data_IF_755672072126
#
_entry.id   IF_755672072126
#
_cell.length_a   1.000
_cell.length_b   1.000
_cell.length_c   1.000
_cell.angle_alpha   90.00
_cell.angle_beta   90.00
_cell.angle_gamma   90.00
#
_symmetry.space_group_name_H-M   'P 1'
#
loop_
_entity.id
_entity.type
_entity.pdbx_description
1 polymer ?
#
# COMPACT_ATOMS: atom_id res chain seq x y z
N UNK A 1 0.34 -1.31 -3.73
CA UNK A 1 1.21 -1.85 -2.68
C UNK A 1 2.12 -2.65 -2.75
N UNK A 2 3.72 -2.32 -2.96
CA UNK A 2 4.74 -3.32 -3.31
C UNK A 2 5.00 -3.74 -2.23
N UNK A 3 5.63 -4.73 -1.45
CA UNK A 3 6.13 -5.56 -0.12
C UNK A 3 6.94 -4.47 0.89
N UNK A 4 7.71 -3.90 -0.06
CA UNK A 4 8.62 -3.20 0.42
C UNK A 4 7.63 -1.71 1.53
N UNK A 5 7.09 -1.66 0.42
CA UNK A 5 5.92 -0.89 1.33
C UNK A 5 5.01 -0.85 2.30
N UNK A 6 4.96 -2.57 3.04
CA UNK A 6 3.78 -3.09 3.63
C UNK A 6 4.60 -3.47 4.55
N UNK A 7 5.83 -3.74 4.98
CA UNK A 7 6.76 -4.43 5.88
C UNK A 7 7.94 -4.26 5.50
N UNK A 8 8.60 -2.53 5.54
CA UNK A 8 9.71 -2.62 5.24
C UNK A 8 11.25 -2.82 6.16
N UNK A 9 11.40 -3.70 5.59
CA UNK A 9 12.99 -4.13 6.04
C UNK A 9 13.98 -3.19 6.16
N UNK A 10 13.96 -2.33 6.90
CA UNK A 10 14.78 -1.21 6.39
C UNK A 10 15.20 -0.88 7.74
N UNK A 11 16.61 -0.13 8.21
CA UNK A 11 17.07 0.08 9.90
C UNK A 11 18.01 1.64 9.37
N UNK A 12 18.70 1.86 10.51
CA UNK A 12 19.61 2.97 10.48
C UNK A 12 19.62 4.16 9.61
N UNK A 13 20.56 4.98 9.73
CA UNK A 13 20.43 6.66 8.76
C UNK A 13 20.52 6.20 7.38
N UNK A 14 19.39 6.77 6.75
CA UNK A 14 19.17 6.34 4.85
C UNK A 14 19.06 7.45 3.87
N UNK A 15 19.14 7.67 3.07
CA UNK A 15 19.12 8.88 1.82
C UNK A 15 17.33 8.15 1.25
N UNK A 16 16.24 8.70 1.61
CA UNK A 16 15.09 8.60 0.60
C UNK A 16 15.16 9.26 -0.68
N UNK A 17 15.26 8.37 -1.36
CA UNK A 17 15.37 9.49 -2.92
C UNK A 17 13.93 9.37 -3.58
N UNK A 18 13.15 10.24 -3.92
CA UNK A 18 12.24 10.05 -4.31
C UNK A 18 11.79 9.36 -5.83
N UNK A 19 10.86 9.05 -6.14
CA UNK A 19 10.64 8.30 -7.65
C UNK A 19 10.48 9.28 -8.79
N UNK A 20 9.08 10.20 -7.85
CA UNK A 20 8.49 10.93 -9.00
C UNK A 20 9.56 12.22 -9.21
N UNK A 21 9.91 12.81 -8.22
CA UNK A 21 11.27 14.01 -8.79
C UNK A 21 12.62 14.46 -8.21
N UNK A 22 12.87 13.19 -7.29
CA UNK A 22 14.39 13.26 -7.44
C UNK A 22 15.14 13.82 -5.92
N UNK A 23 13.49 14.12 -5.39
CA UNK A 23 13.97 14.49 -3.73
C UNK A 23 14.42 13.82 -2.36
N UNK A 24 15.09 14.40 -2.19
CA UNK A 24 16.25 13.68 -1.26
C UNK A 24 15.66 13.79 0.88
N UNK A 25 15.52 12.82 1.28
CA UNK A 25 15.57 13.03 2.57
C UNK A 25 16.45 12.38 2.97
N UNK A 26 17.09 12.76 4.40
CA UNK A 26 17.99 12.24 5.58
C UNK A 26 16.92 12.17 6.54
N UNK A 27 17.07 10.13 6.47
CA UNK A 27 16.08 9.88 7.29
C UNK A 27 16.70 8.45 8.42
N UNK A 28 16.53 9.04 9.95
CA UNK A 28 16.50 7.75 11.12
C UNK A 28 15.66 6.77 10.89
N UNK A 29 15.93 5.46 10.15
CA UNK A 29 14.87 4.68 10.03
C UNK A 29 14.93 3.98 12.02
N UNK A 30 14.27 4.15 12.62
CA UNK A 30 14.04 3.47 13.76
C UNK A 30 12.83 2.38 14.72
N UNK A 31 12.55 1.76 15.20
CA UNK A 31 11.37 0.82 15.31
C UNK A 31 10.50 1.77 15.90
N UNK A 32 10.52 2.26 16.31
CA UNK A 32 9.41 3.68 16.94
C UNK A 32 8.87 4.03 15.41
N UNK A 33 9.68 4.51 14.51
CA UNK A 33 9.37 4.86 13.35
C UNK A 33 8.59 3.88 12.10
N UNK A 34 9.07 3.15 12.67
CA UNK A 34 8.22 1.84 11.81
C UNK A 34 6.82 1.40 12.30
N UNK A 35 7.06 1.35 13.49
CA UNK A 35 5.76 1.13 14.27
C UNK A 35 4.39 2.04 13.87
N UNK A 36 5.07 3.42 13.63
CA UNK A 36 3.99 4.79 13.73
C UNK A 36 3.87 4.69 11.96
N UNK A 37 4.77 4.16 10.81
CA UNK A 37 4.56 3.90 9.56
C UNK A 37 4.04 2.99 9.41
N UNK A 38 3.40 1.79 9.98
CA UNK A 38 2.53 0.59 10.16
C UNK A 38 1.14 1.18 10.64
N UNK A 39 1.36 2.08 11.42
CA UNK A 39 -0.12 2.24 11.99
C UNK A 39 -0.82 3.27 11.30
N UNK A 40 0.19 4.39 10.74
CA UNK A 40 -0.33 4.98 9.51
C UNK A 40 -1.05 4.39 8.28
N UNK A 41 -0.09 3.41 7.49
CA UNK A 41 -0.70 2.89 6.67
C UNK A 41 -2.11 2.23 6.55
N UNK A 42 -1.93 1.39 8.05
CA UNK A 42 -3.32 0.63 8.28
C UNK A 42 -4.52 1.46 8.22
N UNK A 43 -4.40 3.07 9.07
CA UNK A 43 -5.83 3.35 8.75
C UNK A 43 -5.89 4.48 7.86
N UNK A 44 -4.91 4.42 6.71
CA UNK A 44 -4.84 5.19 5.56
C UNK A 44 -5.85 4.14 4.86
N UNK A 45 -5.25 2.63 4.52
CA UNK A 45 -6.00 1.57 3.89
C UNK A 45 -7.80 1.65 4.22
N UNK A 46 -7.59 1.26 5.54
CA UNK A 46 -8.97 1.25 6.81
C UNK A 46 -9.51 2.47 5.80
N UNK A 47 -9.37 3.59 6.24
CA UNK A 47 -10.24 4.60 5.24
C UNK A 47 -10.58 4.49 4.31
N UNK A 48 -9.49 4.40 3.17
CA UNK A 48 -10.28 4.08 1.69
C UNK A 48 -10.98 3.73 1.53
N UNK A 49 -11.13 2.38 2.51
CA UNK A 49 -12.12 0.92 2.36
C UNK A 49 -13.54 1.34 3.00
N UNK A 50 -13.41 2.38 3.92
CA UNK A 50 -14.83 2.49 4.82
C UNK A 50 -15.09 3.50 3.66
N UNK A 51 -14.67 4.40 2.86
CA UNK A 51 -15.09 5.29 2.15
C UNK A 51 -15.57 4.90 0.46
N UNK A 52 -15.25 3.64 0.20
CA UNK A 52 -15.68 3.06 -0.81
C UNK A 52 -16.92 2.40 -0.71
N UNK A 53 -17.51 1.66 0.94
CA UNK A 53 -18.06 0.88 1.40
C UNK A 53 -19.54 1.75 1.26
N UNK A 54 -19.34 2.61 2.08
CA UNK A 54 -20.05 3.65 2.21
C UNK A 54 -20.84 4.22 1.10
N UNK A 55 -20.25 4.10 0.06
CA UNK A 55 -20.89 4.27 -1.40
C UNK A 55 -21.04 3.43 -2.17
N UNK A 56 -21.37 2.13 -1.48
CA UNK A 56 -21.31 0.66 -2.29
C UNK A 56 -20.00 0.53 -3.33
N UNK A 57 -19.30 1.27 -3.13
CA UNK A 57 -18.45 1.02 -4.19
C UNK A 57 -17.80 -0.65 -3.75
N UNK A 58 -16.98 -0.77 -4.57
CA UNK A 58 -16.15 -2.71 -4.21
C UNK A 58 -14.91 -1.99 -3.81
N UNK A 59 -14.39 -2.23 -3.40
CA UNK A 59 -12.74 -1.91 -2.09
C UNK A 59 -12.08 -3.32 -2.60
N UNK A 60 -10.76 -3.06 -3.26
CA UNK A 60 -9.78 -3.96 -3.43
C UNK A 60 -8.27 -3.64 -3.38
N UNK A 61 -7.56 -3.68 -2.52
CA UNK A 61 -6.70 -3.87 -2.12
C UNK A 61 -5.63 -4.40 -2.78
N UNK A 62 -5.03 -3.56 -4.42
CA UNK A 62 -3.98 -4.06 -4.92
C UNK A 62 -2.48 -4.08 -4.46
N UNK A 63 -1.92 -5.83 -3.91
CA UNK A 63 -0.47 -6.14 -3.72
C UNK A 63 0.44 -6.10 -4.74
N UNK A 64 0.85 -5.31 -5.33
CA UNK A 64 1.82 -5.89 -6.60
C UNK A 64 2.90 -7.14 -6.57
N UNK A 65 2.85 -7.89 -5.56
CA UNK A 65 3.04 -9.31 -5.20
C UNK A 65 1.94 -10.39 -6.26
N UNK A 66 1.13 -9.68 -6.28
CA UNK A 66 -0.44 -10.38 -7.21
C UNK A 66 -0.22 -9.59 -8.46
N UNK A 67 -0.14 -11.11 -9.50
CA UNK A 67 -0.22 -11.06 -10.85
C UNK A 67 -1.06 -10.05 -11.41
N UNK A 68 -1.50 -9.00 -12.02
CA UNK A 68 -2.34 -8.27 -12.55
C UNK A 68 -3.83 -8.94 -13.00
N UNK A 69 -3.29 -9.95 -13.96
CA UNK A 69 -3.55 -11.05 -14.46
C UNK A 69 -4.56 -12.12 -13.47
N UNK A 70 -4.26 -12.03 -12.16
CA UNK A 70 -4.83 -13.22 -10.80
C UNK A 70 -5.89 -12.29 -10.63
N UNK A 71 -5.70 -10.87 -10.03
CA UNK A 71 -6.36 -9.51 -9.90
C UNK A 71 -7.27 -9.24 -10.56
N UNK A 72 -7.47 -9.57 -12.12
CA UNK A 72 -8.24 -9.28 -13.20
C UNK A 72 -9.39 -10.55 -12.87
N UNK A 73 -8.62 -11.28 -13.12
CA UNK A 73 -9.87 -13.29 -13.87
C UNK A 73 -10.61 -13.34 -12.35
N UNK A 74 -9.41 -13.64 -11.36
CA UNK A 74 -9.72 -14.28 -9.98
C UNK A 74 -10.78 -13.23 -9.11
N UNK A 75 -10.30 -12.24 -9.23
CA UNK A 75 -11.39 -11.04 -8.04
C UNK A 75 -12.55 -10.67 -9.04
N UNK A 76 -11.83 -9.18 -10.10
CA UNK A 76 -13.18 -8.75 -10.31
C UNK A 76 -14.13 -9.77 -11.19
N UNK A 77 -13.63 -10.56 -12.28
CA UNK A 77 -14.77 -11.81 -12.87
C UNK A 77 -15.19 -12.45 -12.24
N UNK A 78 -14.82 -12.65 -10.96
CA UNK A 78 -15.65 -13.75 -9.96
C UNK A 78 -17.19 -12.76 -9.33
N UNK A 79 -16.42 -11.68 -9.02
CA UNK A 79 -17.45 -10.78 -8.37
C UNK A 79 -18.52 -9.67 -9.47
N UNK A 80 -18.65 -10.12 -10.96
CA UNK A 80 -19.29 -9.68 -11.81
C UNK A 80 -18.79 -8.24 -12.88
N UNK A 81 -17.88 -7.93 -11.85
CA UNK A 81 -17.13 -6.25 -12.28
C UNK A 81 -16.65 -6.45 -13.56
N UNK A 82 -15.84 -7.25 -14.17
CA UNK A 82 -15.54 -7.19 -15.58
C UNK A 82 -15.74 -8.29 -16.52
N UNK A 83 -16.07 -8.63 -17.78
CA UNK A 83 -16.87 -9.46 -18.44
C UNK A 83 -15.69 -10.22 -19.36
#
# INVERSE_FOLDING_TARGET
LSPAEVDPDLAGDLKLVDAEDADVAEVTVSRPLLDRYRRTLAAFIDGAREFCNRRGMTYILANTDVPVTTLVTQYLRRRGLVR
#
